data_IF_969421873060
#
_entry.id   IF_969421873060
#
_cell.length_a   1.000
_cell.length_b   1.000
_cell.length_c   1.000
_cell.angle_alpha   90.00
_cell.angle_beta   90.00
_cell.angle_gamma   90.00
#
_symmetry.space_group_name_H-M   'P 1'
#
loop_
_entity.id
_entity.type
_entity.pdbx_description
1 polymer ?
#
# COMPACT_ATOMS: atom_id res chain seq x y z
N UNK A 1 -1.38 -0.07 24.23
CA UNK A 1 -1.19 0.86 23.29
C UNK A 1 -0.53 2.09 23.66
N UNK A 2 0.09 2.61 24.02
CA UNK A 2 0.41 4.26 24.38
C UNK A 2 -0.15 4.95 23.63
N UNK A 3 -1.07 6.01 24.31
CA UNK A 3 -2.02 6.81 24.05
C UNK A 3 -0.74 7.97 23.36
N UNK A 4 -0.74 8.21 21.68
CA UNK A 4 0.40 9.64 21.62
C UNK A 4 -0.07 11.02 21.50
N UNK A 5 -1.63 10.81 22.03
CA UNK A 5 -2.30 11.98 22.10
C UNK A 5 -2.01 12.60 23.62
N UNK A 6 -1.93 12.02 24.44
CA UNK A 6 -1.08 12.16 26.45
C UNK A 6 0.39 12.57 26.19
N UNK A 7 1.14 12.13 24.92
CA UNK A 7 2.88 12.11 24.92
C UNK A 7 3.12 13.88 24.63
N UNK A 8 2.03 14.06 23.92
CA UNK A 8 2.11 15.63 23.44
C UNK A 8 1.18 16.44 23.63
N UNK A 9 0.47 16.47 24.70
CA UNK A 9 -0.05 17.53 25.59
C UNK A 9 1.10 17.75 26.70
N UNK A 10 2.26 16.78 27.20
CA UNK A 10 2.79 17.10 27.98
C UNK A 10 4.45 17.43 27.64
N UNK A 11 4.47 18.37 26.38
CA UNK A 11 5.86 18.48 26.00
C UNK A 11 6.47 20.00 26.04
N UNK A 12 5.85 21.14 27.67
CA UNK A 12 6.72 21.87 27.88
C UNK A 12 7.89 22.13 28.51
N UNK A 13 8.81 20.99 28.16
CA UNK A 13 10.20 21.53 28.66
C UNK A 13 11.29 20.50 28.19
N UNK A 14 10.89 19.49 27.60
CA UNK A 14 11.85 18.43 27.07
C UNK A 14 12.23 18.39 25.38
N UNK A 15 12.45 19.23 24.93
CA UNK A 15 12.55 19.16 23.64
C UNK A 15 14.13 18.68 23.35
N UNK A 16 15.05 18.22 23.57
CA UNK A 16 16.30 17.51 23.48
C UNK A 16 16.26 15.72 23.77
N UNK A 17 15.47 16.10 25.13
CA UNK A 17 14.90 14.14 25.12
C UNK A 17 14.16 13.82 24.18
N UNK A 18 13.09 14.59 23.42
CA UNK A 18 12.22 13.92 22.40
C UNK A 18 13.06 13.83 21.26
N UNK A 19 13.86 14.58 20.78
CA UNK A 19 14.88 14.18 19.86
C UNK A 19 15.77 13.17 19.50
N UNK A 20 16.30 12.69 20.72
CA UNK A 20 17.07 11.53 21.15
C UNK A 20 16.07 10.52 20.76
N UNK A 21 15.13 10.73 21.61
CA UNK A 21 14.12 9.36 21.58
C UNK A 21 13.86 8.49 20.05
N UNK A 22 13.31 10.06 19.59
CA UNK A 22 13.03 9.97 18.19
C UNK A 22 14.44 9.09 17.09
N UNK A 23 15.42 10.04 17.56
CA UNK A 23 17.02 9.51 16.75
C UNK A 23 17.05 7.54 16.89
N UNK A 24 16.79 7.44 18.57
CA UNK A 24 16.83 6.02 18.52
C UNK A 24 16.28 5.46 18.35
N UNK A 25 14.74 5.20 18.51
CA UNK A 25 13.88 4.67 18.19
C UNK A 25 13.92 3.97 16.43
N UNK A 26 14.47 5.12 15.33
CA UNK A 26 14.58 4.72 14.00
C UNK A 26 15.44 3.65 13.91
N UNK A 27 16.48 3.76 14.89
CA UNK A 27 17.94 2.63 14.83
C UNK A 27 17.35 1.37 15.82
N UNK A 28 16.36 1.41 16.52
CA UNK A 28 15.96 0.08 16.72
C UNK A 28 14.71 -0.90 15.81
N UNK A 29 14.41 -0.06 15.44
CA UNK A 29 13.08 -0.21 14.28
C UNK A 29 13.21 -1.31 12.93
N UNK A 30 14.87 -1.38 12.65
CA UNK A 30 15.19 -1.86 11.45
C UNK A 30 14.08 -1.22 10.46
N UNK A 31 14.09 -0.86 10.19
CA UNK A 31 13.40 -0.29 8.64
C UNK A 31 14.05 -0.58 7.76
N UNK A 32 14.13 -1.26 6.84
CA UNK A 32 15.09 -2.51 6.01
C UNK A 32 14.45 -1.46 4.59
N UNK A 33 15.23 -0.64 3.81
CA UNK A 33 14.20 0.33 2.88
C UNK A 33 14.28 -1.13 1.62
N UNK A 34 14.68 -2.10 2.06
CA UNK A 34 14.69 -2.76 0.78
C UNK A 34 13.40 -3.31 0.69
N UNK A 35 12.34 -3.06 0.85
CA UNK A 35 11.15 -3.33 1.62
C UNK A 35 10.00 -2.19 1.30
N UNK A 36 10.12 -2.11 0.01
CA UNK A 36 9.55 -1.07 -0.78
C UNK A 36 8.10 -1.77 -1.02
N UNK A 37 7.12 -1.32 -0.02
CA UNK A 37 6.03 -1.29 -0.14
C UNK A 37 5.26 -0.73 -1.33
N UNK A 38 4.98 -1.36 -2.57
CA UNK A 38 4.41 -1.23 -3.30
C UNK A 38 2.92 -0.40 -3.15
N UNK A 39 3.16 0.95 -3.26
CA UNK A 39 1.98 2.04 -2.73
C UNK A 39 0.89 1.86 -3.92
N UNK A 40 -0.22 1.38 -3.56
CA UNK A 40 -1.09 1.26 -4.78
C UNK A 40 -1.91 2.38 -4.81
N UNK A 41 -1.89 3.29 -6.16
CA UNK A 41 -2.98 4.64 -6.54
C UNK A 41 -3.92 4.01 -6.10
N UNK A 42 -5.22 4.75 -5.45
CA UNK A 42 -6.51 4.36 -4.96
C UNK A 42 -7.09 4.73 -6.71
N UNK A 43 -6.55 4.98 -7.62
CA UNK A 43 -7.10 5.16 -8.36
C UNK A 43 -7.95 4.22 -9.59
N UNK A 44 -8.97 3.91 -9.56
CA UNK A 44 -10.07 2.65 -9.82
C UNK A 44 -10.30 3.07 -11.36
N UNK A 45 -9.81 1.95 -12.10
CA UNK A 45 -10.22 2.06 -13.67
C UNK A 45 -11.82 1.50 -13.63
N UNK A 46 -12.15 1.64 -14.54
CA UNK A 46 -13.74 1.03 -14.62
C UNK A 46 -13.63 -0.32 -15.75
N UNK A 47 -13.14 -1.38 -15.29
CA UNK A 47 -13.40 -2.49 -15.81
C UNK A 47 -14.45 -3.34 -15.81
N UNK A 48 -14.34 -4.22 -16.67
CA UNK A 48 -15.85 -4.86 -16.58
C UNK A 48 -15.27 -6.60 -16.28
N UNK A 49 -14.17 -6.76 -16.40
CA UNK A 49 -14.39 -8.17 -15.58
C UNK A 49 -12.47 -8.68 -15.86
N UNK A 50 -12.15 -9.26 -14.86
CA UNK A 50 -10.63 -10.02 -15.14
C UNK A 50 -10.23 -11.38 -15.84
N UNK A 51 -9.18 -11.71 -15.52
CA UNK A 51 -8.90 -12.96 -16.17
C UNK A 51 -7.63 -13.15 -15.63
N UNK A 52 -6.92 -14.51 -14.72
CA UNK A 52 -5.90 -14.59 -13.95
C UNK A 52 -5.57 -16.42 -14.42
N UNK A 53 -4.03 -16.43 -14.71
CA UNK A 53 -3.80 -17.49 -14.79
C UNK A 53 -4.31 -19.12 -14.25
N UNK A 54 -4.04 -18.58 -12.24
CA UNK A 54 -4.28 -19.22 -11.46
C UNK A 54 -6.08 -19.84 -11.35
N UNK A 55 -6.56 -19.11 -12.43
CA UNK A 55 -8.18 -19.34 -12.83
C UNK A 55 -8.42 -19.60 -14.06
N UNK A 56 -8.11 -20.17 -14.79
CA UNK A 56 -7.81 -20.05 -16.30
C UNK A 56 -9.13 -18.79 -17.09
N UNK A 57 -9.40 -19.23 -17.58
CA UNK A 57 -10.51 -18.31 -18.58
C UNK A 57 -11.54 -17.75 -17.72
N UNK A 58 -12.27 -18.34 -16.42
CA UNK A 58 -13.11 -17.46 -15.53
C UNK A 58 -13.26 -15.84 -15.66
N UNK A 59 -13.91 -15.37 -15.89
CA UNK A 59 -13.82 -14.03 -15.78
C UNK A 59 -14.85 -14.08 -14.23
N UNK A 60 -13.89 -13.21 -13.81
CA UNK A 60 -13.54 -12.71 -12.39
C UNK A 60 -14.06 -11.16 -12.14
N UNK A 61 -14.45 -11.02 -10.93
CA UNK A 61 -15.27 -9.33 -10.53
C UNK A 61 -13.41 -8.71 -11.02
N UNK A 62 -13.40 -7.87 -11.71
CA UNK A 62 -11.84 -7.01 -11.84
C UNK A 62 -11.60 -6.37 -10.53
N UNK A 63 -10.12 -6.61 -10.48
CA UNK A 63 -9.60 -5.55 -9.55
C UNK A 63 -9.55 -4.11 -10.18
N UNK A 64 -9.28 -2.65 -8.60
CA UNK A 64 -9.52 -1.55 -9.10
C UNK A 64 -8.46 -1.28 -10.02
N UNK A 65 -7.03 -1.85 -10.45
CA UNK A 65 -6.17 -1.75 -11.07
C UNK A 65 -5.14 -2.86 -10.79
N UNK A 66 -3.89 -2.41 -12.25
CA UNK A 66 -3.02 -3.48 -12.04
C UNK A 66 -2.36 -3.49 -10.85
N UNK A 67 -1.95 -2.39 -9.56
CA UNK A 67 -1.09 -3.08 -8.73
C UNK A 67 -1.50 -3.57 -7.86
N UNK A 68 -3.53 -4.15 -7.59
CA UNK A 68 -4.00 -5.39 -6.79
C UNK A 68 -4.09 -6.36 -7.80
N UNK A 69 -4.26 -6.49 -9.07
CA UNK A 69 -3.99 -7.84 -10.00
C UNK A 69 -2.64 -7.97 -10.65
N UNK A 70 -1.06 -8.37 -10.35
CA UNK A 70 -0.18 -8.79 -10.65
C UNK A 70 -0.63 -9.95 -12.02
N UNK A 71 0.25 -10.67 -12.86
CA UNK A 71 0.08 -11.59 -13.79
C UNK A 71 -1.57 -11.47 -14.08
N UNK A 72 -2.55 -11.09 -13.96
CA UNK A 72 -3.73 -10.64 -14.28
C UNK A 72 -4.12 -10.16 -16.02
N UNK A 73 -4.94 -10.35 -16.58
CA UNK A 73 -5.63 -9.40 -17.51
C UNK A 73 -7.02 -9.03 -17.13
N UNK A 74 -6.76 -7.57 -17.14
CA UNK A 74 -7.92 -6.82 -17.18
C UNK A 74 -8.41 -6.22 -18.46
N UNK A 75 -10.16 -6.03 -18.59
CA UNK A 75 -10.94 -6.02 -19.30
C UNK A 75 -11.62 -5.02 -19.48
N UNK A 76 -11.88 -3.84 -20.86
CA UNK A 76 -12.73 -2.40 -20.43
C UNK A 76 -13.99 -3.00 -20.62
N UNK A 77 -14.87 -2.10 -20.72
CA UNK A 77 -16.42 -2.11 -21.30
C UNK A 77 -16.19 -1.61 -22.61
N UNK A 78 -14.80 -1.30 -23.44
CA UNK A 78 -14.79 -0.97 -24.85
C UNK A 78 -14.41 -2.14 -25.35
N UNK A 79 -14.05 -3.23 -25.26
CA UNK A 79 -13.23 -4.06 -25.36
C UNK A 79 -11.80 -4.15 -25.45
N UNK A 80 -11.48 -3.16 -25.07
CA UNK A 80 -9.70 -3.48 -24.73
C UNK A 80 -9.28 -3.80 -23.59
N UNK A 81 -8.04 -4.61 -23.61
CA UNK A 81 -7.54 -4.89 -22.56
C UNK A 81 -6.15 -5.06 -22.35
N UNK A 82 -5.94 -4.94 -20.62
CA UNK A 82 -4.27 -4.64 -20.06
C UNK A 82 -4.47 -5.73 -19.60
N UNK A 83 -2.28 -6.27 -19.82
CA UNK A 83 -2.17 -7.30 -19.25
C UNK A 83 -1.39 -6.39 -18.13
N UNK A 84 -1.45 -7.01 -16.75
CA UNK A 84 -0.74 -6.43 -15.48
C UNK A 84 0.26 -7.56 -15.13
N UNK A 85 1.58 -6.45 -15.20
CA UNK A 85 2.92 -7.05 -14.96
C UNK A 85 3.13 -7.18 -13.38
#
# INVERSE_FOLDING_TARGET
MLNLKNVMENMEGHKIGIMVLLFCGTILLGVDPTNAVKACPDICLAYAYMTCPSSGNQKLDPACNCCFAPGCTLYLPDGTSTYCN
#
